data_IF_110297952180
#
_entry.id   IF_110297952180
#
_cell.length_a   1.000
_cell.length_b   1.000
_cell.length_c   1.000
_cell.angle_alpha   90.00
_cell.angle_beta   90.00
_cell.angle_gamma   90.00
#
_symmetry.space_group_name_H-M   'P 1'
#
loop_
_entity.id
_entity.type
_entity.pdbx_description
1 polymer ?
#
# COMPACT_ATOMS: atom_id res chain seq x y z
N UNK A 1 31.90 27.66 47.73
CA UNK A 1 31.44 27.40 46.15
C UNK A 1 31.18 26.35 45.74
N UNK A 2 29.46 25.94 45.20
CA UNK A 2 29.82 24.36 44.47
C UNK A 2 30.55 24.50 42.96
N UNK A 3 31.77 23.54 42.61
CA UNK A 3 31.95 23.60 41.16
C UNK A 3 31.05 23.73 39.90
N UNK A 4 30.91 24.01 39.05
CA UNK A 4 30.13 23.63 38.06
C UNK A 4 30.26 22.32 37.51
N UNK A 5 29.04 21.22 37.30
CA UNK A 5 28.74 19.90 37.34
C UNK A 5 29.56 19.62 35.76
N UNK A 6 30.17 18.64 35.39
CA UNK A 6 30.33 18.48 33.87
C UNK A 6 29.19 17.77 33.79
N UNK A 7 28.96 18.00 32.74
CA UNK A 7 27.91 16.92 31.90
C UNK A 7 28.87 15.28 31.91
N UNK A 8 28.42 14.33 31.81
CA UNK A 8 29.18 13.27 31.67
C UNK A 8 28.87 13.09 29.75
N UNK A 9 29.71 12.79 29.27
CA UNK A 9 29.69 13.00 27.72
C UNK A 9 29.33 11.53 27.61
N UNK A 10 28.36 11.19 26.66
CA UNK A 10 27.50 10.30 26.46
C UNK A 10 28.98 9.43 25.87
N UNK A 11 28.83 8.24 25.87
CA UNK A 11 29.39 7.14 25.42
C UNK A 11 29.54 7.28 23.89
N UNK A 12 30.46 7.85 23.36
CA UNK A 12 30.13 7.80 21.48
C UNK A 12 30.53 6.19 20.82
N UNK A 13 29.35 5.94 20.17
CA UNK A 13 29.02 4.42 19.97
C UNK A 13 30.47 3.85 19.26
N UNK A 14 30.97 2.99 20.22
CA UNK A 14 32.13 2.46 20.00
C UNK A 14 32.08 1.62 18.13
N UNK A 15 33.07 2.75 17.63
CA UNK A 15 33.25 2.07 16.32
C UNK A 15 33.54 0.69 16.02
N UNK A 16 32.62 -0.47 16.27
CA UNK A 16 32.98 -1.78 16.70
C UNK A 16 33.90 -1.89 14.96
N UNK A 17 35.13 -2.07 15.15
CA UNK A 17 36.03 -3.17 14.40
C UNK A 17 35.24 -3.60 12.95
N UNK A 18 35.55 -3.03 12.25
CA UNK A 18 34.91 -3.76 10.86
C UNK A 18 34.16 -5.04 10.82
N UNK A 19 33.34 -5.73 11.20
CA UNK A 19 33.09 -7.17 10.93
C UNK A 19 33.52 -7.55 9.28
N UNK A 20 34.57 -8.14 9.17
CA UNK A 20 35.09 -8.08 7.42
C UNK A 20 34.02 -9.16 7.52
N UNK A 21 33.02 -8.27 6.23
CA UNK A 21 32.56 -8.79 5.16
C UNK A 21 32.41 -10.14 4.60
N UNK A 22 32.10 -10.91 5.14
CA UNK A 22 32.22 -12.36 4.53
C UNK A 22 32.06 -12.23 2.80
N UNK A 23 32.73 -12.01 2.40
CA UNK A 23 32.89 -11.78 1.00
C UNK A 23 33.03 -12.64 -0.12
N UNK A 24 32.81 -14.15 0.57
CA UNK A 24 33.08 -15.22 -0.67
C UNK A 24 31.83 -16.12 -0.52
N UNK A 25 30.92 -16.16 0.54
CA UNK A 25 29.92 -17.13 1.05
C UNK A 25 29.02 -16.96 -0.34
N UNK A 26 28.94 -16.14 -0.76
CA UNK A 26 28.17 -15.77 -2.40
C UNK A 26 28.98 -15.94 -3.63
N UNK A 27 30.21 -16.53 -3.73
CA UNK A 27 31.39 -16.83 -4.69
C UNK A 27 30.76 -18.17 -5.15
N UNK A 28 30.26 -18.11 -6.05
CA UNK A 28 29.74 -19.73 -7.05
C UNK A 28 31.62 -20.38 -7.91
N UNK A 29 31.92 -21.36 -7.58
CA UNK A 29 32.71 -21.97 -7.69
C UNK A 29 33.15 -21.95 -9.24
N UNK A 30 31.78 -22.29 -9.96
CA UNK A 30 31.78 -21.95 -11.46
C UNK A 30 31.14 -20.80 -12.28
N UNK A 31 31.07 -20.22 -13.55
CA UNK A 31 30.35 -19.36 -14.23
C UNK A 31 30.12 -19.76 -15.30
N UNK A 32 28.64 -20.31 -15.90
CA UNK A 32 28.55 -20.52 -16.88
C UNK A 32 28.00 -19.85 -17.75
N UNK A 33 28.35 -19.44 -19.00
CA UNK A 33 28.37 -17.87 -19.72
C UNK A 33 27.89 -18.14 -20.94
N UNK A 34 26.19 -18.47 -20.82
CA UNK A 34 25.59 -18.82 -22.08
C UNK A 34 25.79 -17.14 -23.07
N UNK A 35 25.83 -17.44 -24.04
CA UNK A 35 25.89 -16.07 -25.20
C UNK A 35 24.39 -16.06 -25.43
N UNK A 36 23.34 -17.14 -25.35
CA UNK A 36 21.83 -17.07 -25.73
C UNK A 36 21.34 -15.71 -24.60
N UNK A 37 21.68 -16.46 -23.35
CA UNK A 37 20.76 -15.45 -22.35
C UNK A 37 21.46 -14.06 -22.12
N UNK A 38 23.31 -14.19 -22.42
CA UNK A 38 23.99 -12.22 -22.43
C UNK A 38 22.73 -11.55 -23.82
N UNK A 39 22.90 -12.09 -25.01
CA UNK A 39 22.14 -11.59 -25.67
C UNK A 39 20.71 -10.98 -25.17
N UNK A 40 20.21 -11.86 -24.60
CA UNK A 40 18.91 -11.33 -24.15
C UNK A 40 18.71 -10.52 -22.78
N UNK A 41 20.07 -10.52 -22.24
CA UNK A 41 20.09 -9.58 -20.96
C UNK A 41 20.85 -8.04 -21.96
N UNK A 42 21.40 -8.55 -22.73
CA UNK A 42 21.56 -6.89 -23.57
C UNK A 42 20.88 -6.17 -24.43
N UNK A 43 19.74 -6.89 -24.90
CA UNK A 43 18.35 -6.56 -25.90
C UNK A 43 16.99 -6.05 -25.01
N UNK A 44 17.05 -6.90 -23.76
CA UNK A 44 16.04 -7.00 -23.03
C UNK A 44 15.86 -5.90 -21.88
N UNK A 45 16.30 -4.48 -21.82
CA UNK A 45 16.77 -3.65 -20.86
C UNK A 45 15.03 -3.45 -20.32
N UNK A 46 13.97 -3.43 -21.40
CA UNK A 46 12.83 -3.00 -20.80
C UNK A 46 12.31 -3.73 -20.06
N UNK A 47 12.25 -5.20 -20.50
CA UNK A 47 11.94 -6.47 -19.81
C UNK A 47 12.62 -6.69 -18.51
N UNK A 48 13.57 -6.33 -18.38
CA UNK A 48 14.53 -6.34 -16.76
C UNK A 48 13.75 -5.00 -16.31
N UNK A 49 13.84 -4.11 -16.40
CA UNK A 49 13.25 -2.99 -15.76
C UNK A 49 11.49 -2.99 -15.27
N UNK A 50 10.42 -3.68 -16.38
CA UNK A 50 9.41 -3.97 -15.86
C UNK A 50 9.95 -5.39 -14.60
N UNK A 51 10.47 -6.61 -14.79
CA UNK A 51 10.86 -7.46 -14.18
C UNK A 51 11.25 -7.06 -12.64
N UNK A 52 12.15 -5.99 -12.46
CA UNK A 52 12.46 -5.16 -10.97
C UNK A 52 11.29 -4.55 -10.62
N UNK A 53 10.36 -4.12 -11.59
CA UNK A 53 9.56 -3.09 -10.85
C UNK A 53 8.37 -4.22 -10.33
N UNK A 54 8.19 -5.27 -10.71
CA UNK A 54 7.60 -5.92 -10.59
C UNK A 54 7.46 -6.93 -9.26
N UNK A 55 9.16 -7.24 -9.22
CA UNK A 55 9.27 -7.78 -8.26
C UNK A 55 9.28 -6.91 -6.89
N UNK A 56 9.57 -5.92 -7.26
CA UNK A 56 9.62 -4.31 -5.95
C UNK A 56 7.98 -4.54 -5.23
N UNK A 57 6.90 -4.73 -6.34
CA UNK A 57 5.58 -4.66 -6.06
C UNK A 57 5.33 -6.12 -5.34
N UNK A 58 5.95 -7.28 -6.14
CA UNK A 58 5.47 -8.23 -5.42
C UNK A 58 6.02 -8.55 -3.99
N UNK A 59 7.10 -7.97 -3.72
CA UNK A 59 7.70 -7.98 -2.31
C UNK A 59 7.21 -7.35 -1.33
N UNK A 60 6.54 -5.83 -1.85
CA UNK A 60 5.98 -5.43 -0.93
C UNK A 60 4.44 -5.85 -0.53
N UNK A 61 3.97 -6.69 -1.72
CA UNK A 61 2.71 -7.48 -1.58
C UNK A 61 2.78 -8.54 -0.65
N UNK A 62 3.79 -9.24 -0.61
CA UNK A 62 3.75 -10.28 0.08
C UNK A 62 4.10 -9.67 1.86
N UNK A 63 4.70 -9.00 1.88
CA UNK A 63 5.38 -8.58 3.61
C UNK A 63 3.97 -7.84 3.60
N UNK A 64 2.79 -6.87 3.10
CA UNK A 64 1.73 -6.49 3.16
C UNK A 64 0.81 -7.63 3.72
N UNK A 65 0.85 -8.53 3.05
CA UNK A 65 -0.48 -9.89 3.33
C UNK A 65 0.41 -10.86 5.16
N UNK A 66 1.94 -10.86 5.10
CA UNK A 66 2.37 -10.77 6.37
C UNK A 66 2.34 -10.22 7.41
N UNK A 67 2.23 -9.00 7.10
CA UNK A 67 2.16 -7.61 8.03
C UNK A 67 0.60 -8.16 8.86
N UNK A 68 0.07 -8.40 8.03
CA UNK A 68 -2.00 -8.42 7.93
C UNK A 68 -2.23 -9.61 8.97
N UNK A 69 -1.72 -10.91 8.64
CA UNK A 69 -2.02 -12.19 9.47
C UNK A 69 -1.11 -11.65 10.74
N UNK A 70 0.16 -11.02 10.33
CA UNK A 70 0.60 -11.36 12.35
C UNK A 70 -0.34 -10.00 12.85
N UNK A 71 -0.79 -9.14 12.48
CA UNK A 71 -1.82 -8.16 13.11
C UNK A 71 -2.86 -8.62 13.38
N UNK A 72 -3.50 -9.64 12.63
CA UNK A 72 -4.77 -10.36 13.03
C UNK A 72 -4.05 -11.38 13.86
N UNK A 73 -3.55 -11.94 13.94
CA UNK A 73 -2.65 -12.86 15.33
C UNK A 73 -2.93 -12.34 16.66
N UNK A 74 -2.39 -10.93 16.38
CA UNK A 74 -1.52 -10.67 17.71
C UNK A 74 -2.94 -9.52 17.96
N UNK A 75 -4.23 -9.34 17.67
CA UNK A 75 -5.57 -9.28 17.57
C UNK A 75 -6.69 -9.98 18.48
N UNK A 76 -6.35 -11.46 18.04
CA UNK A 76 -6.78 -12.64 18.32
C UNK A 76 -6.56 -12.76 20.00
N UNK A 77 -5.10 -12.59 19.86
CA UNK A 77 -4.27 -13.15 21.54
C UNK A 77 -4.62 -11.99 22.19
N UNK A 78 -4.40 -10.83 21.78
CA UNK A 78 -5.19 -9.45 22.74
C UNK A 78 -6.97 -10.17 23.39
N UNK A 79 -7.31 -9.96 22.43
CA UNK A 79 -8.62 -10.82 22.99
C UNK A 79 -8.83 -11.96 23.78
N UNK A 80 -7.90 -12.90 22.93
CA UNK A 80 -8.15 -14.39 23.94
C UNK A 80 -7.23 -13.91 25.83
N UNK A 81 -6.47 -13.34 26.20
CA UNK A 81 -5.41 -12.67 26.95
C UNK A 81 -6.80 -11.85 27.96
N UNK A 82 -7.56 -11.21 27.11
CA UNK A 82 -8.51 -9.94 27.84
C UNK A 82 -9.74 -10.58 28.32
N UNK A 83 -10.30 -11.34 27.87
CA UNK A 83 -11.21 -12.65 28.11
C UNK A 83 -10.66 -13.03 28.99
N UNK A 84 -9.40 -14.17 29.15
CA UNK A 84 -8.80 -15.06 30.34
C UNK A 84 -8.92 -14.33 31.72
N UNK A 85 -8.01 -12.79 31.41
CA UNK A 85 -8.21 -12.09 32.52
C UNK A 85 -9.62 -11.57 33.00
N UNK A 86 -10.82 -11.26 31.92
CA UNK A 86 -12.06 -11.37 32.41
C UNK A 86 -12.58 -12.29 33.31
N UNK A 87 -12.55 -13.54 33.10
CA UNK A 87 -12.63 -14.69 33.73
C UNK A 87 -12.10 -14.89 35.29
N UNK A 88 -10.72 -14.61 35.19
CA UNK A 88 -10.38 -15.06 36.07
C UNK A 88 -10.55 -13.56 37.45
N UNK A 89 -10.74 -12.81 36.79
CA UNK A 89 -11.14 -11.51 37.65
C UNK A 89 -12.53 -11.15 38.50
N UNK A 90 -13.34 -12.24 37.59
CA UNK A 90 -14.90 -12.89 37.57
C UNK A 90 -14.60 -14.24 38.53
N UNK A 91 -13.74 -14.90 38.56
CA UNK A 91 -13.28 -16.03 39.38
C UNK A 91 -13.08 -15.66 40.58
N UNK A 92 -12.29 -14.86 40.80
CA UNK A 92 -11.57 -14.07 41.91
C UNK A 92 -12.56 -13.68 43.26
N UNK A 93 -13.65 -12.70 41.80
CA UNK A 93 -14.51 -11.78 43.14
C UNK A 93 -15.86 -12.93 43.53
N UNK A 94 -16.48 -13.80 43.07
CA UNK A 94 -17.05 -15.04 43.11
C UNK A 94 -16.65 -16.03 44.38
N UNK A 95 -15.22 -15.81 44.88
CA UNK A 95 -14.98 -16.82 45.68
C UNK A 95 -14.44 -18.16 45.11
N UNK A 96 -13.94 -18.25 43.91
CA UNK A 96 -13.74 -19.78 42.93
C UNK A 96 -12.22 -19.74 43.27
N UNK A 97 -11.40 -20.16 43.95
CA UNK A 97 -10.17 -20.33 44.41
C UNK A 97 -9.69 -21.48 43.28
N UNK A 98 -9.29 -21.13 42.02
CA UNK A 98 -8.39 -22.07 40.88
C UNK A 98 -7.82 -23.49 42.03
N UNK A 99 -8.98 -24.20 41.15
CA UNK A 99 -8.75 -25.65 41.32
C UNK A 99 -9.64 -26.48 40.43
N UNK A 100 -9.47 -25.91 39.07
CA UNK A 100 -10.14 -26.55 37.97
C UNK A 100 -9.11 -26.10 37.06
N UNK A 101 -8.81 -27.64 36.29
CA UNK A 101 -7.62 -28.30 35.72
C UNK A 101 -7.37 -27.29 34.31
N UNK A 102 -5.95 -26.50 34.01
CA UNK A 102 -5.63 -25.88 32.93
C UNK A 102 -5.79 -27.20 31.94
N UNK A 103 -6.29 -27.94 31.74
CA UNK A 103 -5.96 -28.58 30.44
C UNK A 103 -6.29 -27.70 29.12
N UNK A 104 -4.84 -27.01 29.14
CA UNK A 104 -4.83 -25.54 27.76
C UNK A 104 -4.63 -26.88 26.64
N UNK A 105 -5.90 -27.22 25.58
CA UNK A 105 -6.05 -27.87 24.32
C UNK A 105 -5.31 -26.92 23.84
N UNK A 106 -4.44 -26.49 23.22
CA UNK A 106 -4.09 -25.84 22.24
C UNK A 106 -4.17 -26.66 20.94
N UNK A 107 -5.46 -26.64 20.80
CA UNK A 107 -5.94 -26.83 19.16
C UNK A 107 -5.60 -25.67 18.63
N UNK A 108 -4.28 -25.68 17.75
CA UNK A 108 -3.88 -24.95 16.97
C UNK A 108 -4.76 -25.59 15.46
N UNK A 109 -5.01 -25.41 15.23
CA UNK A 109 -6.20 -25.62 14.26
C UNK A 109 -5.70 -24.64 13.27
N UNK A 110 -4.46 -25.29 12.41
CA UNK A 110 -4.33 -24.35 11.04
C UNK A 110 -4.94 -24.91 9.94
N UNK A 111 -6.22 -24.37 10.14
CA UNK A 111 -7.41 -25.07 9.65
C UNK A 111 -7.02 -24.10 8.37
N UNK A 112 -7.11 -24.03 7.11
CA UNK A 112 -7.61 -23.91 5.72
C UNK A 112 -8.99 -24.46 5.96
N UNK A 113 -9.77 -23.41 6.86
CA UNK A 113 -11.23 -23.37 6.83
C UNK A 113 -11.99 -22.67 5.74
N UNK A 114 -11.90 -22.62 4.60
CA UNK A 114 -12.50 -22.32 3.06
C UNK A 114 -13.96 -21.77 3.99
N UNK A 115 -13.93 -20.71 4.55
CA UNK A 115 -15.27 -20.05 5.24
C UNK A 115 -16.59 -20.46 3.88
N UNK A 116 -16.96 -21.77 4.74
CA UNK A 116 -18.30 -22.35 3.60
C UNK A 116 -19.28 -20.90 3.91
N UNK A 117 -19.34 -20.17 2.71
CA UNK A 117 -20.64 -19.00 2.87
C UNK A 117 -21.60 -19.73 3.41
N UNK A 118 -22.30 -18.48 3.86
CA UNK A 118 -23.97 -18.81 4.60
C UNK A 118 -24.33 -19.79 3.36
N UNK A 119 -24.75 -21.01 4.02
CA UNK A 119 -26.16 -21.95 3.17
C UNK A 119 -26.75 -21.47 2.45
N UNK A 120 -26.77 -21.48 1.47
CA UNK A 120 -28.51 -21.01 0.79
C UNK A 120 -29.43 -21.69 1.02
N UNK A 121 -29.32 -22.60 2.35
CA UNK A 121 -30.43 -23.41 2.68
C UNK A 121 -31.11 -22.90 3.86
N UNK A 122 -31.77 -21.26 3.82
CA UNK A 122 -32.60 -20.86 5.00
C UNK A 122 -33.56 -19.42 3.93
N UNK A 123 -33.47 -19.90 2.55
CA UNK A 123 -34.70 -19.45 1.92
C UNK A 123 -35.73 -19.61 2.53
N UNK A 124 -36.33 -19.64 3.62
CA UNK A 124 -37.62 -19.89 4.34
C UNK A 124 -37.81 -19.12 6.02
N UNK A 125 -38.03 -17.38 5.71
CA UNK A 125 -37.84 -17.00 7.16
C UNK A 125 -37.76 -15.69 6.85
N UNK A 126 -38.98 -14.88 6.71
CA UNK A 126 -38.93 -13.52 6.45
C UNK A 126 -38.87 -12.89 5.14
N UNK A 127 -39.78 -12.32 4.14
CA UNK A 127 -39.78 -11.73 3.36
C UNK A 127 -38.46 -10.75 3.22
N UNK A 128 -37.83 -10.35 1.46
CA UNK A 128 -37.26 -9.52 1.78
C UNK A 128 -37.58 -8.06 0.79
N UNK A 129 -38.64 -7.99 2.04
CA UNK A 129 -39.80 -6.53 1.64
C UNK A 129 -39.51 -5.69 3.06
N UNK A 130 -38.62 -6.07 3.66
CA UNK A 130 -38.20 -5.38 5.19
C UNK A 130 -38.02 -3.61 5.18
N UNK A 131 -38.76 -3.55 5.20
CA UNK A 131 -38.64 -1.29 5.84
C UNK A 131 -37.82 -1.44 7.04
N UNK A 132 -36.71 -1.19 6.68
CA UNK A 132 -35.86 -1.02 7.96
C UNK A 132 -35.95 0.93 8.00
N UNK A 133 -36.71 1.25 9.56
CA UNK A 133 -36.60 2.73 9.65
C UNK A 133 -35.42 2.86 10.44
N UNK A 134 -34.39 3.63 9.91
CA UNK A 134 -33.36 4.42 10.54
C UNK A 134 -34.01 5.70 11.36
N UNK A 135 -34.02 5.59 12.35
CA UNK A 135 -33.86 6.52 13.36
C UNK A 135 -32.68 7.26 13.52
N UNK A 136 -32.72 8.82 12.75
CA UNK A 136 -31.75 9.26 13.30
C UNK A 136 -32.35 10.61 14.00
N UNK A 137 -31.78 11.39 14.98
CA UNK A 137 -32.88 12.88 16.02
C UNK A 137 -33.50 13.73 14.68
N UNK A 138 -32.70 13.35 14.12
CA UNK A 138 -33.30 14.92 13.27
C UNK A 138 -33.39 14.63 11.76
N UNK A 139 -33.74 13.34 11.61
CA UNK A 139 -33.33 13.00 9.62
C UNK A 139 -34.24 11.06 9.81
N UNK A 140 -35.64 11.36 9.03
CA UNK A 140 -36.12 10.37 8.84
C UNK A 140 -35.27 9.70 7.51
N UNK A 141 -35.05 8.50 6.46
CA UNK A 141 -34.68 8.14 5.56
C UNK A 141 -35.12 6.73 5.66
N UNK A 142 -35.66 6.46 4.25
CA UNK A 142 -36.41 4.87 4.62
C UNK A 142 -35.51 4.14 2.87
N UNK A 143 -34.49 3.22 2.96
CA UNK A 143 -34.05 2.18 2.10
C UNK A 143 -34.92 0.99 2.19
N UNK A 144 -35.19 0.82 0.85
CA UNK A 144 -35.90 -0.17 0.45
C UNK A 144 -35.02 -1.03 -0.65
N UNK A 145 -34.90 -1.98 -0.21
CA UNK A 145 -33.64 -3.22 -0.99
C UNK A 145 -34.72 -4.06 -1.99
N UNK A 146 -34.41 -3.89 -3.23
CA UNK A 146 -35.07 -4.49 -4.07
C UNK A 146 -34.04 -5.23 -5.10
N UNK A 147 -34.25 -7.25 -5.03
CA UNK A 147 -33.27 -7.77 -5.58
C UNK A 147 -33.24 -7.45 -7.29
N UNK A 148 -32.68 -7.27 -8.07
CA UNK A 148 -32.67 -7.33 -9.94
C UNK A 148 -32.69 -8.57 -10.04
N UNK A 149 -33.61 -9.71 -10.11
CA UNK A 149 -33.52 -10.76 -11.13
C UNK A 149 -32.72 -10.41 -12.76
N UNK A 150 -31.13 -10.94 -12.86
CA UNK A 150 -30.22 -10.93 -13.83
C UNK A 150 -30.52 -12.31 -14.53
N UNK A 151 -31.60 -12.26 -15.45
CA UNK A 151 -32.23 -13.59 -16.18
C UNK A 151 -32.61 -12.33 -17.72
N UNK A 152 -31.68 -12.95 -18.68
CA UNK A 152 -32.37 -12.89 -19.88
C UNK A 152 -31.87 -11.79 -20.83
N UNK A 153 -30.61 -11.51 -21.30
CA UNK A 153 -30.57 -10.63 -22.61
C UNK A 153 -29.49 -11.35 -23.20
N UNK A 154 -29.18 -12.59 -23.66
CA UNK A 154 -28.26 -13.29 -24.03
C UNK A 154 -29.06 -14.43 -25.00
N UNK A 155 -29.52 -13.86 -26.16
CA UNK A 155 -29.24 -14.76 -27.84
C UNK A 155 -29.62 -13.64 -29.10
N UNK A 156 -28.45 -13.64 -29.58
CA UNK A 156 -28.03 -14.29 -31.29
C UNK A 156 -28.95 -13.87 -31.86
N UNK A 157 -28.21 -13.66 -33.12
CA UNK A 157 -28.31 -13.28 -34.61
C UNK A 157 -27.15 -12.40 -35.38
N UNK A 158 -26.65 -12.61 -36.79
CA UNK A 158 -26.36 -14.08 -37.07
C UNK A 158 -25.45 -13.42 -37.95
N UNK A 159 -24.48 -13.87 -38.70
CA UNK A 159 -23.61 -14.44 -39.52
C UNK A 159 -22.46 -13.43 -40.64
N UNK A 160 -21.29 -14.14 -41.00
CA UNK A 160 -20.52 -13.57 -41.48
C UNK A 160 -20.55 -13.05 -42.94
N UNK A 161 -19.27 -12.39 -43.36
CA UNK A 161 -19.30 -11.79 -44.67
C UNK A 161 -18.19 -11.13 -45.36
N UNK A 162 -16.48 -11.32 -45.03
CA UNK A 162 -15.97 -11.03 -46.07
C UNK A 162 -15.91 -9.77 -46.88
N UNK A 163 -14.68 -9.15 -47.34
CA UNK A 163 -14.28 -8.32 -48.45
C UNK A 163 -14.14 -6.99 -48.12
N UNK A 164 -12.61 -6.27 -48.31
CA UNK A 164 -11.59 -6.63 -49.32
C UNK A 164 -10.58 -5.17 -49.28
N UNK A 165 -9.69 -5.61 -49.60
CA UNK A 165 -8.15 -4.52 -49.37
C UNK A 165 -8.82 -2.68 -50.90
N UNK A 166 -8.01 -1.55 -50.00
CA UNK A 166 -6.75 -1.33 -50.72
C UNK A 166 -6.67 -0.19 -50.45
N UNK A 167 -5.39 0.21 -50.49
CA UNK A 167 -4.24 1.67 -51.04
C UNK A 167 -4.48 2.86 -50.01
N UNK A 168 -4.27 3.94 -49.29
CA UNK A 168 -3.56 5.23 -49.11
C UNK A 168 -2.80 5.61 -51.12
N UNK A 169 -2.72 6.54 -50.92
CA UNK A 169 -1.99 7.83 -50.12
C UNK A 169 -2.76 9.10 -50.35
N UNK A 170 -1.68 9.99 -49.01
CA UNK A 170 -1.25 10.91 -49.52
C UNK A 170 -1.75 12.46 -49.79
N UNK A 171 -1.24 13.66 -48.89
CA UNK A 171 -1.22 14.93 -49.62
C UNK A 171 -2.82 15.95 -49.58
N UNK A 172 -2.30 17.19 -49.05
CA UNK A 172 -1.72 18.02 -48.54
C UNK A 172 -2.75 19.34 -48.07
N UNK A 173 -1.92 20.17 -46.98
CA UNK A 173 -1.58 21.71 -46.92
C UNK A 173 -3.27 22.43 -46.89
N UNK A 174 -3.12 23.32 -45.54
CA UNK A 174 -3.82 24.59 -46.20
C UNK A 174 -4.90 25.19 -46.49
N UNK A 175 -5.73 26.03 -45.99
CA UNK A 175 -5.95 27.44 -45.89
C UNK A 175 -7.17 27.56 -45.29
N UNK A 176 -7.18 28.88 -44.35
CA UNK A 176 -8.20 29.63 -43.45
C UNK A 176 -9.58 29.94 -44.00
N UNK A 177 -10.87 29.88 -43.38
CA UNK A 177 -11.88 30.46 -43.91
C UNK A 177 -13.11 30.55 -42.66
N UNK A 178 -13.06 31.89 -42.04
CA UNK A 178 -14.24 32.51 -41.58
C UNK A 178 -15.03 31.54 -40.50
N UNK A 179 -15.07 32.44 -39.16
CA UNK A 179 -16.23 32.80 -38.13
C UNK A 179 -17.66 32.05 -38.45
N UNK A 180 -17.82 31.19 -37.66
CA UNK A 180 -19.71 31.07 -37.49
C UNK A 180 -19.25 31.06 -35.57
N UNK A 181 -20.02 32.24 -35.14
CA UNK A 181 -20.08 32.83 -34.32
C UNK A 181 -21.57 31.80 -33.40
N UNK A 182 -20.92 31.08 -32.20
CA UNK A 182 -22.18 30.59 -31.51
C UNK A 182 -22.00 30.46 -30.20
N UNK A 183 -22.68 31.62 -29.43
CA UNK A 183 -23.12 31.51 -27.98
C UNK A 183 -22.55 31.26 -26.75
N UNK A 184 -21.54 31.63 -26.36
CA UNK A 184 -21.25 31.55 -25.47
C UNK A 184 -22.21 30.85 -23.94
N UNK A 185 -22.16 29.79 -23.73
CA UNK A 185 -23.07 29.74 -22.45
C UNK A 185 -21.35 29.51 -21.26
N UNK A 186 -21.68 30.95 -20.54
CA UNK A 186 -20.44 31.02 -19.51
C UNK A 186 -20.52 29.29 -18.79
N UNK A 187 -19.66 28.33 -19.01
CA UNK A 187 -19.24 27.95 -18.43
C UNK A 187 -17.95 28.13 -17.57
N UNK A 188 -18.40 28.40 -16.30
CA UNK A 188 -17.33 29.28 -15.36
C UNK A 188 -15.80 27.79 -15.38
N UNK A 189 -14.80 28.38 -15.73
CA UNK A 189 -13.54 27.54 -15.79
C UNK A 189 -12.96 27.11 -14.69
N UNK A 190 -13.09 25.83 -13.75
CA UNK A 190 -12.63 25.62 -12.45
C UNK A 190 -11.11 25.42 -13.12
N UNK A 191 -10.44 26.64 -11.41
CA UNK A 191 -8.86 26.92 -12.32
C UNK A 191 -7.93 25.68 -12.51
N UNK A 192 -7.29 25.65 -13.51
CA UNK A 192 -6.26 24.23 -13.96
C UNK A 192 -5.70 24.59 -12.36
N UNK A 193 -5.48 23.21 -11.63
CA UNK A 193 -4.17 23.04 -10.33
C UNK A 193 -2.90 22.85 -11.77
N UNK A 194 -2.28 24.13 -11.25
CA UNK A 194 -0.92 23.82 -11.97
C UNK A 194 0.14 22.41 -10.98
N UNK A 195 0.49 21.77 -12.06
CA UNK A 195 1.38 20.70 -11.46
C UNK A 195 2.23 21.32 -10.67
N UNK A 196 2.45 20.14 -9.62
CA UNK A 196 3.38 20.42 -8.50
C UNK A 196 4.54 20.45 -9.12
N UNK A 197 5.40 21.79 -8.73
CA UNK A 197 6.86 21.70 -9.67
C UNK A 197 7.65 20.64 -8.46
N UNK A 198 7.88 19.36 -9.05
CA UNK A 198 8.90 18.50 -8.02
C UNK A 198 10.31 19.53 -7.50
N UNK A 199 10.51 19.66 -6.61
CA UNK A 199 11.67 20.28 -5.89
C UNK A 199 12.22 18.50 -5.26
N UNK A 200 13.64 18.91 -5.56
CA UNK A 200 14.02 17.71 -4.97
C UNK A 200 14.35 18.21 -3.38
N UNK A 201 14.08 18.98 -3.03
CA UNK A 201 13.87 19.32 -1.22
C UNK A 201 12.78 20.44 -0.99
N UNK A 202 11.77 20.07 0.00
CA UNK A 202 10.58 20.70 0.29
C UNK A 202 11.41 22.38 0.82
N UNK A 203 10.73 23.86 0.94
CA UNK A 203 11.13 24.87 1.07
C UNK A 203 11.72 24.75 2.26
N UNK A 204 11.02 23.84 3.88
CA UNK A 204 12.19 24.01 4.92
C UNK A 204 13.49 23.55 4.45
N UNK A 205 13.67 22.29 3.87
CA UNK A 205 15.11 21.31 3.81
C UNK A 205 16.07 22.08 3.44
N UNK A 206 15.41 23.31 2.37
CA UNK A 206 16.42 23.65 1.60
C UNK A 206 17.21 24.99 2.10
N UNK A 207 16.04 25.50 3.57
CA UNK A 207 16.57 26.49 4.32
C UNK A 207 17.41 26.03 5.45
N UNK A 208 17.66 24.67 5.64
CA UNK A 208 18.11 24.20 6.70
C UNK A 208 19.70 23.59 6.43
N UNK A 209 19.47 23.98 4.83
CA UNK A 209 20.93 22.94 3.99
C UNK A 209 21.58 24.28 4.02
N UNK A 210 20.86 25.72 3.38
CA UNK A 210 21.41 26.96 2.80
C UNK A 210 22.05 27.65 4.53
N UNK A 211 21.35 27.21 5.37
CA UNK A 211 21.81 27.50 7.02
C UNK A 211 22.85 26.69 7.10
N UNK A 212 23.13 25.40 7.15
CA UNK A 212 24.30 24.45 7.11
C UNK A 212 25.43 24.74 6.45
N UNK A 213 25.13 25.27 5.06
CA UNK A 213 26.40 25.76 4.16
C UNK A 213 27.04 27.07 4.65
N UNK A 214 25.91 27.67 5.41
CA UNK A 214 26.62 28.75 5.96
C UNK A 214 27.20 28.75 6.87
N UNK A 215 27.00 27.98 7.98
CA UNK A 215 27.47 27.61 8.97
C UNK A 215 29.16 27.05 8.52
N UNK A 216 29.25 26.21 7.72
CA UNK A 216 30.26 25.84 7.34
C UNK A 216 31.39 26.39 6.70
N UNK A 217 30.49 27.59 5.64
CA UNK A 217 31.71 28.22 4.86
C UNK A 217 32.22 29.56 5.88
N UNK A 218 31.23 29.97 7.32
CA UNK A 218 32.03 31.03 8.19
C UNK A 218 32.92 29.85 8.73
N UNK A 219 33.08 28.93 9.39
CA UNK A 219 34.03 27.79 10.12
C UNK A 219 34.79 27.34 9.30
N UNK A 220 35.28 27.33 7.72
CA UNK A 220 36.49 27.69 7.16
C UNK A 220 36.87 28.71 6.76
N UNK A 221 36.36 30.12 6.32
CA UNK A 221 36.63 31.47 6.26
C UNK A 221 37.12 31.50 7.80
N UNK A 222 36.92 31.38 8.84
CA UNK A 222 37.30 31.82 10.27
C UNK A 222 39.07 30.88 10.41
N UNK A 223 38.94 29.78 10.09
CA UNK A 223 40.08 28.62 10.35
C UNK A 223 41.25 29.11 9.06
N UNK A 224 40.66 29.77 8.37
CA UNK A 224 42.23 30.84 6.76
C UNK A 224 42.14 31.86 7.58
N UNK A 225 41.52 32.51 8.50
CA UNK A 225 41.78 34.10 8.74
C UNK A 225 42.51 34.09 10.11
N UNK A 226 42.60 32.48 10.87
CA UNK A 226 42.94 32.35 12.05
C UNK A 226 44.40 31.50 12.03
N UNK A 227 45.31 31.70 10.96
CA UNK A 227 46.56 31.17 10.44
C UNK A 227 46.98 32.37 9.60
#
# INVERSE_FOLDING_TARGET
MPKPYAKPSAPLPSHNKSKKRKRNDNQLEEITFDRSARQEYLTGFHKRKVARIKAAQEEAEKRGREERIVERKKLREARKEELRRHVEAVNQSLGFSREVDEEEEESDEEGDGAWGGIGDDGANGNGVDGEEEFVDEDKFTTVTVTTMDDESDEEEEGEDGEGGEAKGPKDTAEANGEKKEKTKKEKERKPKVKKKKFRYLSKGERREDRMREKVRRGRKKSERTSK
#
